data_IF_305091606801
#
_entry.id   IF_305091606801
#
_cell.length_a   1.000
_cell.length_b   1.000
_cell.length_c   1.000
_cell.angle_alpha   90.00
_cell.angle_beta   90.00
_cell.angle_gamma   90.00
#
_symmetry.space_group_name_H-M   'P 1'
#
loop_
_entity.id
_entity.type
_entity.pdbx_description
1 polymer ?
#
# COMPACT_ATOMS: atom_id res chain seq x y z
N UNK A 1 -10.58 -23.68 43.39
CA UNK A 1 -11.18 -24.47 42.35
C UNK A 1 -11.94 -24.01 41.41
N UNK A 2 -12.99 -23.20 41.83
CA UNK A 2 -14.28 -22.17 40.86
C UNK A 2 -13.52 -21.12 39.83
N UNK A 3 -12.37 -20.51 40.87
CA UNK A 3 -11.91 -19.12 39.84
C UNK A 3 -10.99 -20.11 38.62
N UNK A 4 -10.20 -21.09 38.93
CA UNK A 4 -10.02 -21.89 37.48
C UNK A 4 -10.72 -21.91 36.18
N UNK A 5 -11.77 -22.57 36.81
CA UNK A 5 -12.65 -23.00 35.98
C UNK A 5 -12.94 -21.48 35.24
N UNK A 6 -13.09 -20.56 35.54
CA UNK A 6 -14.02 -19.48 34.82
C UNK A 6 -12.90 -18.30 34.05
N UNK A 7 -11.35 -18.16 34.58
CA UNK A 7 -10.03 -17.64 33.69
C UNK A 7 -9.65 -18.82 33.01
N UNK A 8 -9.90 -20.36 32.63
CA UNK A 8 -8.83 -20.22 31.38
C UNK A 8 -9.50 -20.58 30.26
N UNK A 9 -11.29 -20.03 30.50
CA UNK A 9 -12.06 -20.02 29.27
C UNK A 9 -11.93 -18.37 28.82
N UNK A 10 -11.65 -17.78 29.77
CA UNK A 10 -12.01 -16.26 29.57
C UNK A 10 -10.51 -15.76 29.07
N UNK A 11 -9.51 -16.53 29.13
CA UNK A 11 -8.09 -16.24 29.12
C UNK A 11 -7.66 -16.56 27.86
N UNK A 12 -8.39 -17.96 27.69
CA UNK A 12 -8.52 -18.15 25.53
C UNK A 12 -9.10 -17.27 24.75
N UNK A 13 -10.60 -17.12 25.64
CA UNK A 13 -11.37 -15.88 24.73
C UNK A 13 -10.72 -14.49 24.88
N UNK A 14 -9.86 -13.95 25.36
CA UNK A 14 -9.01 -12.90 25.55
C UNK A 14 -7.90 -12.78 24.53
N UNK A 15 -7.32 -14.16 24.16
CA UNK A 15 -6.37 -14.02 23.23
C UNK A 15 -7.05 -13.82 22.44
N UNK A 16 -8.13 -14.64 21.86
CA UNK A 16 -8.72 -14.71 20.31
C UNK A 16 -9.08 -13.60 20.05
N UNK A 17 -10.42 -12.51 21.36
CA UNK A 17 -10.63 -11.33 21.02
C UNK A 17 -9.62 -10.17 21.02
N UNK A 18 -8.48 -10.33 21.61
CA UNK A 18 -7.42 -9.66 21.46
C UNK A 18 -6.77 -9.70 19.98
N UNK A 19 -6.40 -10.80 19.32
CA UNK A 19 -6.22 -10.83 17.76
C UNK A 19 -7.03 -10.16 17.08
N UNK A 20 -8.79 -10.69 17.10
CA UNK A 20 -9.56 -10.22 16.00
C UNK A 20 -9.62 -8.59 16.46
N UNK A 21 -9.14 -7.72 17.71
CA UNK A 21 -9.03 -6.69 17.64
C UNK A 21 -7.70 -5.81 17.07
N UNK A 22 -6.46 -6.46 17.21
CA UNK A 22 -5.38 -6.36 16.29
C UNK A 22 -5.39 -6.82 14.94
N UNK A 23 -5.83 -7.24 14.80
CA UNK A 23 -6.07 -7.35 12.99
C UNK A 23 -7.06 -6.17 12.45
N UNK A 24 -8.28 -5.79 13.03
CA UNK A 24 -8.76 -4.76 12.48
C UNK A 24 -8.21 -3.14 13.18
N UNK A 25 -8.06 -3.04 14.34
CA UNK A 25 -6.49 -1.95 14.39
C UNK A 25 -5.80 -2.04 13.30
N UNK A 26 -4.98 -2.73 12.95
CA UNK A 26 -3.91 -2.87 11.99
C UNK A 26 -4.77 -2.30 10.69
N UNK A 27 -5.94 -3.15 10.11
CA UNK A 27 -6.06 -2.95 9.25
C UNK A 27 -6.57 -1.34 9.07
N UNK A 28 -7.21 -1.02 9.91
CA UNK A 28 -7.42 0.42 10.03
C UNK A 28 -6.48 1.54 10.07
N UNK A 29 -5.97 1.29 10.95
CA UNK A 29 -4.10 1.82 11.09
C UNK A 29 -3.82 2.12 9.76
N UNK A 30 -3.71 0.96 8.85
CA UNK A 30 -3.16 0.99 7.75
C UNK A 30 -3.75 1.95 6.61
N UNK A 31 -5.10 1.58 6.72
CA UNK A 31 -5.97 1.92 5.60
C UNK A 31 -5.99 3.71 5.65
N UNK A 32 -6.00 4.04 7.02
CA UNK A 32 -6.01 5.74 7.51
C UNK A 32 -4.64 6.52 7.29
N UNK A 33 -3.36 5.54 7.56
CA UNK A 33 -2.36 6.06 6.97
C UNK A 33 -2.17 6.22 5.13
N UNK A 34 -2.21 5.26 4.66
CA UNK A 34 -2.22 4.76 3.49
C UNK A 34 -3.01 6.08 2.09
N UNK A 35 -4.08 5.80 2.48
CA UNK A 35 -5.15 6.85 2.00
C UNK A 35 -4.76 8.24 2.00
N UNK A 36 -4.04 8.78 3.50
CA UNK A 36 -3.35 10.54 3.63
C UNK A 36 -2.21 10.11 3.02
N UNK A 37 -1.71 9.29 3.35
CA UNK A 37 -0.35 8.99 2.36
C UNK A 37 -0.36 9.64 1.16
N UNK A 38 -1.37 9.25 -0.10
CA UNK A 38 -2.02 9.04 -1.14
C UNK A 38 -2.55 11.29 -1.32
N UNK A 39 -2.87 11.48 -0.58
CA UNK A 39 -2.86 12.82 -0.09
C UNK A 39 -4.26 13.39 -0.30
N UNK A 40 -5.15 11.84 0.11
CA UNK A 40 -6.91 11.50 0.17
C UNK A 40 -7.55 12.48 1.59
N UNK A 41 -8.23 13.62 1.02
CA UNK A 41 -9.23 14.18 2.31
C UNK A 41 -9.58 13.57 2.64
N UNK A 42 -10.63 12.40 2.28
CA UNK A 42 -11.81 11.48 2.90
C UNK A 42 -10.43 10.10 2.90
N UNK A 43 -11.11 9.17 3.99
CA UNK A 43 -10.60 8.27 4.24
C UNK A 43 -12.11 6.81 3.15
N UNK A 44 -11.13 6.27 2.13
CA UNK A 44 -12.36 5.65 1.20
C UNK A 44 -12.06 3.72 2.15
N UNK A 45 -13.29 3.70 3.02
CA UNK A 45 -13.05 2.61 3.98
C UNK A 45 -13.32 0.87 2.81
N UNK A 46 -12.54 0.27 2.87
CA UNK A 46 -12.56 -1.10 1.64
C UNK A 46 -12.81 -2.01 2.27
N UNK A 47 -14.04 -2.44 1.92
CA UNK A 47 -14.56 -4.01 1.89
C UNK A 47 -13.72 -5.16 2.09
N UNK A 48 -12.51 -5.26 2.67
CA UNK A 48 -11.47 -6.08 2.44
C UNK A 48 -12.05 -6.73 3.55
N UNK A 49 -11.51 -8.77 3.36
CA UNK A 49 -11.85 -9.60 4.28
C UNK A 49 -10.79 -9.19 5.50
N UNK A 50 -11.44 -10.06 6.29
CA UNK A 50 -10.74 -9.68 7.74
C UNK A 50 -9.59 -10.29 7.62
N UNK A 51 -9.76 -11.82 7.22
CA UNK A 51 -8.23 -12.43 7.07
C UNK A 51 -7.15 -12.06 5.42
N UNK A 52 -7.84 -10.81 4.88
CA UNK A 52 -6.34 -10.52 4.23
C UNK A 52 -5.51 -9.56 4.51
N UNK A 53 -6.17 -9.02 6.37
CA UNK A 53 -5.82 -8.17 7.11
C UNK A 53 -4.23 -9.47 7.88
N UNK A 54 -4.77 -10.52 7.84
CA UNK A 54 -3.92 -11.71 8.89
C UNK A 54 -2.28 -10.98 9.53
N UNK A 55 -1.32 -10.61 8.40
CA UNK A 55 -0.10 -10.20 8.55
C UNK A 55 -0.23 -9.28 8.85
N UNK A 56 -0.62 -7.61 8.96
CA UNK A 56 -0.74 -6.81 8.94
C UNK A 56 -0.19 -6.74 10.70
N UNK A 57 -1.04 -6.83 11.91
CA UNK A 57 -0.36 -7.15 12.90
C UNK A 57 0.70 -7.28 13.19
N UNK A 58 1.09 -8.85 12.80
CA UNK A 58 2.10 -9.06 13.10
C UNK A 58 3.80 -8.14 12.04
N UNK A 59 3.28 -7.85 10.99
CA UNK A 59 4.19 -6.40 10.25
C UNK A 59 4.38 -5.41 11.29
N UNK A 60 3.04 -4.67 11.60
CA UNK A 60 3.57 -3.49 12.91
C UNK A 60 3.98 -4.18 14.14
N UNK A 61 3.39 -5.09 14.52
CA UNK A 61 4.58 -5.32 15.89
C UNK A 61 5.80 -5.98 15.82
N UNK A 62 6.51 -6.67 14.47
CA UNK A 62 7.64 -6.96 13.76
C UNK A 62 8.64 -5.37 14.17
N UNK A 63 7.97 -4.07 13.41
CA UNK A 63 8.43 -3.39 13.47
C UNK A 63 8.58 -2.59 14.57
N UNK A 64 8.00 -2.07 15.38
CA UNK A 64 7.51 -2.09 16.36
C UNK A 64 8.58 -2.68 17.79
N UNK A 65 8.63 -4.26 17.86
CA UNK A 65 9.70 -5.09 18.32
C UNK A 65 10.85 -4.64 18.03
N UNK A 66 11.39 -4.21 16.20
CA UNK A 66 12.65 -3.86 16.32
C UNK A 66 13.52 -3.23 16.78
N UNK A 67 12.42 -2.14 17.33
CA UNK A 67 12.95 -1.01 17.90
C UNK A 67 13.04 -0.89 19.71
N UNK A 68 12.09 -1.54 19.90
CA UNK A 68 11.47 -2.13 21.61
C UNK A 68 12.32 -2.86 22.19
N UNK A 69 12.91 -3.90 21.16
CA UNK A 69 13.69 -5.15 21.56
C UNK A 69 14.89 -4.65 22.12
N UNK A 70 15.84 -4.08 21.26
CA UNK A 70 17.41 -3.80 21.39
C UNK A 70 17.39 -2.61 22.73
N UNK A 71 16.20 -1.78 22.60
CA UNK A 71 16.13 -0.69 23.71
C UNK A 71 15.79 -1.04 24.65
N UNK A 72 15.27 -2.16 24.72
CA UNK A 72 14.97 -2.59 26.54
C UNK A 72 16.06 -3.38 26.77
N UNK A 73 16.60 -4.01 25.90
CA UNK A 73 18.35 -4.69 26.22
C UNK A 73 18.97 -3.79 26.77
N UNK A 74 19.14 -2.99 25.74
CA UNK A 74 19.99 -1.86 26.51
C UNK A 74 19.98 -1.11 27.84
N UNK A 75 18.19 -1.08 27.56
CA UNK A 75 17.74 0.61 29.27
C UNK A 75 17.88 -1.14 30.45
N UNK A 76 17.41 -2.30 30.08
CA UNK A 76 18.29 -3.33 31.27
C UNK A 76 19.49 -3.55 31.44
N UNK A 77 20.84 -3.50 30.78
CA UNK A 77 21.64 -3.57 31.10
C UNK A 77 22.42 -2.16 31.71
N UNK A 78 22.04 -0.79 31.18
CA UNK A 78 22.43 0.47 32.04
C UNK A 78 21.77 0.33 33.47
N UNK A 79 20.84 -0.53 34.33
CA UNK A 79 20.56 -0.66 35.75
C UNK A 79 19.13 -0.31 35.63
N UNK A 80 18.61 -0.30 36.88
CA UNK A 80 17.19 -0.93 36.99
C UNK A 80 16.87 0.98 37.27
N UNK A 81 15.23 1.22 37.65
CA UNK A 81 14.60 2.47 37.05
C UNK A 81 13.90 2.85 36.33
N UNK A 82 13.17 4.13 36.19
CA UNK A 82 12.32 4.89 35.27
C UNK A 82 12.73 4.77 33.64
N UNK A 83 14.11 4.70 33.56
CA UNK A 83 15.06 4.72 32.55
C UNK A 83 14.81 3.59 31.71
N UNK A 84 14.58 2.31 32.38
CA UNK A 84 14.58 0.95 31.65
C UNK A 84 12.79 0.94 30.78
N UNK A 85 11.69 1.77 31.20
CA UNK A 85 11.10 2.12 30.72
C UNK A 85 10.57 3.33 29.55
N UNK A 86 11.15 4.31 30.06
CA UNK A 86 11.31 5.50 29.39
C UNK A 86 12.45 5.53 28.10
N UNK A 87 13.00 5.19 28.12
CA UNK A 87 14.27 4.86 26.99
C UNK A 87 13.87 3.84 25.75
N UNK A 88 13.16 2.77 26.02
CA UNK A 88 12.92 2.02 24.81
C UNK A 88 11.27 2.88 24.26
N UNK A 89 10.51 3.34 25.32
CA UNK A 89 9.49 3.76 24.98
C UNK A 89 10.17 5.18 23.66
N UNK A 90 10.96 6.29 24.39
CA UNK A 90 11.24 7.28 23.56
C UNK A 90 12.03 6.85 22.44
N UNK A 91 12.99 5.63 22.40
CA UNK A 91 13.25 5.09 21.08
C UNK A 91 12.28 4.33 19.94
N UNK A 92 11.53 3.52 20.30
CA UNK A 92 10.15 3.07 19.53
C UNK A 92 9.42 4.52 18.85
N UNK A 93 9.00 5.89 20.15
CA UNK A 93 8.95 6.67 19.15
C UNK A 93 9.79 7.48 18.32
N UNK A 94 10.74 7.81 18.28
CA UNK A 94 11.42 8.21 17.40
C UNK A 94 11.53 7.32 15.94
N UNK A 95 12.01 6.47 16.55
CA UNK A 95 12.69 5.37 15.42
C UNK A 95 11.32 4.57 14.58
N UNK A 96 10.00 4.25 15.13
CA UNK A 96 9.03 3.67 14.76
C UNK A 96 8.58 4.41 13.44
N UNK A 97 7.81 6.24 13.19
CA UNK A 97 7.40 6.42 12.65
C UNK A 97 8.72 6.14 10.90
N UNK A 98 9.51 6.57 10.70
CA UNK A 98 10.96 6.54 10.02
C UNK A 98 11.12 4.71 9.63
N UNK A 99 10.95 3.82 10.65
CA UNK A 99 10.90 3.16 9.71
C UNK A 99 9.74 2.15 9.08
N UNK A 100 8.19 2.75 9.64
CA UNK A 100 6.89 2.72 8.74
C UNK A 100 7.23 3.96 7.34
N UNK A 101 7.23 5.02 7.58
CA UNK A 101 7.86 5.45 6.42
C UNK A 101 9.07 5.03 5.60
N UNK A 102 9.67 4.09 5.59
CA UNK A 102 10.76 3.37 5.14
C UNK A 102 10.03 2.52 4.14
N UNK A 103 9.16 1.57 4.87
CA UNK A 103 8.53 0.53 4.41
C UNK A 103 7.45 0.99 3.36
N UNK A 104 6.54 2.17 3.45
CA UNK A 104 6.05 2.52 2.53
C UNK A 104 6.76 3.26 0.93
N UNK A 105 8.06 3.24 1.14
CA UNK A 105 8.61 3.56 0.60
C UNK A 105 9.88 2.92 -0.62
N UNK A 106 9.92 1.98 0.19
CA UNK A 106 10.47 0.55 -0.31
C UNK A 106 9.82 -0.21 -1.19
N UNK A 107 10.73 -0.82 -2.58
CA UNK A 107 10.21 -2.04 -2.83
C UNK A 107 9.50 -3.21 -1.99
N UNK A 108 10.33 -3.55 -1.00
CA UNK A 108 10.58 -4.13 0.14
C UNK A 108 10.34 -3.87 1.41
N UNK A 109 9.22 -4.85 1.99
CA UNK A 109 8.77 -4.57 3.80
C UNK A 109 9.86 -5.07 4.68
N UNK A 110 10.83 -5.65 4.12
CA UNK A 110 11.48 -5.65 4.73
C UNK A 110 13.05 -5.25 5.19
N UNK A 111 12.61 -3.97 4.55
CA UNK A 111 13.86 -2.75 4.83
C UNK A 111 13.70 -1.44 5.70
N UNK A 112 13.56 -1.84 6.50
CA UNK A 112 13.26 -1.02 7.88
C UNK A 112 13.91 0.22 7.61
N UNK A 113 15.36 0.50 7.27
CA UNK A 113 15.99 1.89 6.96
C UNK A 113 15.90 2.42 5.62
N UNK A 114 15.62 2.84 4.67
CA UNK A 114 16.19 3.61 3.36
C UNK A 114 16.89 4.52 3.43
N UNK A 115 18.00 5.15 3.11
CA UNK A 115 18.10 6.07 3.41
C UNK A 115 18.03 7.31 2.81
N UNK A 116 16.82 7.18 1.65
CA UNK A 116 16.11 8.26 1.53
C UNK A 116 15.13 8.56 2.25
N UNK A 117 14.66 8.28 3.13
CA UNK A 117 13.73 8.58 4.05
C UNK A 117 14.47 9.57 4.86
N UNK A 118 15.82 9.31 5.28
CA UNK A 118 16.31 9.82 6.24
C UNK A 118 17.16 11.52 5.43
N UNK A 119 17.23 11.44 4.72
CA UNK A 119 17.75 12.45 3.80
C UNK A 119 16.48 13.42 3.50
N UNK A 120 15.03 13.12 3.00
CA UNK A 120 14.20 13.54 3.14
C UNK A 120 13.54 14.39 4.20
N UNK A 121 14.03 13.40 5.36
CA UNK A 121 13.66 13.84 7.14
C UNK A 121 14.11 15.28 7.15
N UNK A 122 15.58 14.98 7.22
CA UNK A 122 16.47 16.15 6.88
C UNK A 122 16.57 17.28 6.48
N UNK A 123 15.80 17.15 5.12
CA UNK A 123 15.15 18.75 4.22
C UNK A 123 14.00 18.91 5.28
N UNK A 124 13.18 18.37 5.53
CA UNK A 124 12.16 19.19 5.93
C UNK A 124 12.08 18.92 8.20
N UNK A 125 13.11 19.53 8.61
CA UNK A 125 13.65 19.56 10.38
C UNK A 125 12.24 19.53 10.53
N UNK A 126 11.88 20.90 10.79
CA UNK A 126 10.65 21.99 10.78
C UNK A 126 9.01 21.19 10.67
N UNK A 127 8.62 20.68 10.21
CA UNK A 127 7.82 19.33 9.89
C UNK A 127 7.84 17.94 10.71
N UNK A 128 8.95 18.16 10.60
CA UNK A 128 9.36 16.70 11.29
C UNK A 128 9.46 16.88 13.11
N UNK A 129 9.55 18.03 13.63
CA UNK A 129 9.56 18.31 14.51
C UNK A 129 8.24 18.58 15.06
N UNK A 130 7.47 19.03 13.85
CA UNK A 130 5.48 19.30 13.90
C UNK A 130 5.33 17.95 14.51
N UNK A 131 5.85 16.83 13.43
CA UNK A 131 4.91 16.25 13.75
C UNK A 131 5.21 14.87 15.04
N UNK A 132 6.81 15.42 15.62
CA UNK A 132 6.72 14.97 17.03
C UNK A 132 6.16 15.30 18.09
N UNK A 133 5.92 16.75 17.94
CA UNK A 133 5.41 17.56 19.00
C UNK A 133 3.96 17.14 19.12
N UNK A 134 2.92 16.78 17.81
CA UNK A 134 1.71 17.23 17.40
C UNK A 134 1.35 15.10 17.75
N UNK A 135 2.27 14.16 17.80
CA UNK A 135 2.11 12.44 17.45
C UNK A 135 2.66 12.11 19.42
N UNK A 136 3.31 13.15 20.48
CA UNK A 136 3.33 12.83 21.27
C UNK A 136 1.53 13.08 21.86
N UNK A 137 0.60 13.59 21.68
CA UNK A 137 -0.48 13.93 22.21
C UNK A 137 -1.67 12.78 21.68
N UNK A 138 -1.54 11.46 20.42
CA UNK A 138 -2.15 10.76 20.66
C UNK A 138 -1.46 9.52 20.96
N UNK A 139 -0.06 9.52 21.58
CA UNK A 139 0.89 8.14 21.95
C UNK A 139 0.70 8.42 23.44
N UNK A 140 0.58 9.74 24.07
CA UNK A 140 0.08 9.84 25.92
C UNK A 140 -1.71 9.40 25.29
N UNK A 141 -2.62 9.68 24.84
CA UNK A 141 -4.00 9.23 24.33
C UNK A 141 -3.82 7.59 24.76
N UNK A 142 -2.59 6.58 23.45
CA UNK A 142 -2.67 5.50 23.67
C UNK A 142 -2.64 5.08 25.01
N UNK A 143 -1.69 5.65 25.70
CA UNK A 143 -1.02 5.50 27.34
C UNK A 143 -1.61 5.53 28.24
N UNK A 144 -2.49 6.60 28.39
CA UNK A 144 -3.88 6.96 29.02
C UNK A 144 -5.07 6.02 28.86
N UNK A 145 -5.32 5.59 27.99
CA UNK A 145 -6.18 4.73 27.50
C UNK A 145 -5.81 3.25 28.04
N UNK A 146 -4.59 2.41 27.67
CA UNK A 146 -4.23 1.79 27.90
C UNK A 146 -4.11 1.46 29.94
N UNK A 147 -3.60 2.51 30.22
CA UNK A 147 -3.70 2.20 32.14
C UNK A 147 -5.37 2.30 32.23
N UNK A 148 -6.42 3.29 31.84
CA UNK A 148 -7.94 3.33 31.81
C UNK A 148 -8.51 2.18 32.05
N UNK A 149 -8.36 1.15 30.92
CA UNK A 149 -8.70 0.17 30.49
C UNK A 149 -7.96 -0.60 31.58
N UNK A 150 -6.56 -1.02 31.44
CA UNK A 150 -6.44 -1.97 32.36
C UNK A 150 -6.00 -1.85 33.84
N UNK A 151 -5.95 -0.16 34.53
CA UNK A 151 -6.23 -0.27 35.88
C UNK A 151 -7.50 0.27 36.75
N UNK A 152 -8.41 0.78 36.27
CA UNK A 152 -9.50 1.33 36.26
C UNK A 152 -10.58 0.75 36.46
N UNK A 153 -11.54 0.40 37.42
CA UNK A 153 -12.65 -0.80 37.68
C UNK A 153 -13.81 0.32 36.81
N UNK A 154 -15.11 -0.55 36.44
CA UNK A 154 -16.02 -0.43 35.77
C UNK A 154 -16.67 0.38 34.48
N UNK A 155 -17.44 0.21 34.14
CA UNK A 155 -18.03 0.23 32.27
C UNK A 155 -17.82 1.39 32.31
N UNK A 156 -17.89 2.59 32.88
CA UNK A 156 -17.64 3.95 31.81
C UNK A 156 -16.37 4.12 31.89
N UNK A 157 -15.25 3.95 32.36
CA UNK A 157 -14.10 3.57 32.03
C UNK A 157 -13.52 2.79 31.09
N UNK A 158 -13.98 1.84 31.24
CA UNK A 158 -13.80 0.37 29.77
C UNK A 158 -14.03 1.73 28.18
N UNK A 159 -15.27 1.67 28.64
CA UNK A 159 -15.77 2.24 27.49
C UNK A 159 -14.92 3.55 27.15
N UNK A 160 -14.60 4.51 27.73
CA UNK A 160 -13.68 5.75 27.54
C UNK A 160 -12.71 5.63 27.40
N UNK A 161 -11.86 4.92 27.49
CA UNK A 161 -10.33 4.22 27.36
C UNK A 161 -10.41 3.75 26.25
N UNK A 162 -11.56 2.52 25.88
CA UNK A 162 -11.34 1.85 24.48
C UNK A 162 -11.56 2.58 23.65
N UNK A 163 -12.73 3.95 23.55
CA UNK A 163 -13.29 4.71 22.77
C UNK A 163 -11.10 5.92 22.56
N UNK A 164 -11.17 6.13 23.35
CA UNK A 164 -10.17 7.13 23.71
C UNK A 164 -8.70 6.41 22.59
N UNK A 165 -8.36 5.04 23.04
CA UNK A 165 -7.19 4.55 22.41
C UNK A 165 -7.80 4.50 20.87
N UNK A 166 -9.32 4.20 20.45
CA UNK A 166 -9.41 4.00 19.13
C UNK A 166 -9.29 5.46 18.56
N UNK A 167 -9.77 6.24 18.68
CA UNK A 167 -9.48 7.57 18.47
C UNK A 167 -7.94 8.05 18.24
N UNK A 168 -7.03 7.95 19.28
CA UNK A 168 -5.78 8.39 19.49
C UNK A 168 -4.93 6.97 18.04
N UNK A 169 -5.20 5.91 18.06
CA UNK A 169 -4.51 5.39 16.59
C UNK A 169 -4.85 5.86 15.83
N UNK A 170 -6.15 6.47 15.54
CA UNK A 170 -6.56 7.40 13.92
C UNK A 170 -5.88 8.75 13.66
N UNK A 171 -5.60 9.65 14.79
CA UNK A 171 -4.93 10.76 14.66
C UNK A 171 -3.38 10.42 14.73
N UNK A 172 -2.99 9.21 15.32
CA UNK A 172 -1.14 9.07 15.06
C UNK A 172 -1.25 8.93 13.55
N UNK A 173 -2.71 7.84 12.97
CA UNK A 173 -2.45 6.98 11.62
C UNK A 173 -1.84 8.27 10.85
N UNK A 174 -3.21 9.08 10.64
CA UNK A 174 -3.36 10.61 9.85
C UNK A 174 -2.63 11.54 9.82
N UNK A 175 -2.06 11.42 11.12
CA UNK A 175 -0.82 12.71 11.38
C UNK A 175 0.60 11.76 10.65
N UNK A 176 1.09 10.80 11.05
CA UNK A 176 1.63 9.43 10.19
C UNK A 176 1.65 9.64 8.72
N UNK A 177 0.61 9.77 8.13
CA UNK A 177 0.28 9.33 6.63
C UNK A 177 0.25 11.32 5.97
N UNK A 178 0.15 12.20 7.00
CA UNK A 178 0.38 13.55 6.20
C UNK A 178 1.98 13.38 6.47
N UNK A 179 2.32 13.45 7.32
CA UNK A 179 3.92 13.05 7.24
C UNK A 179 4.58 12.52 5.92
N UNK A 180 3.93 11.25 5.62
CA UNK A 180 4.46 10.90 4.19
C UNK A 180 4.38 10.97 3.07
N UNK A 181 3.04 12.02 2.87
CA UNK A 181 2.08 12.79 2.04
C UNK A 181 3.13 14.05 1.78
N UNK A 182 3.75 15.14 2.82
CA UNK A 182 4.68 16.15 2.80
C UNK A 182 6.22 15.71 2.60
N UNK A 183 6.58 14.55 2.75
CA UNK A 183 7.92 14.32 2.61
C UNK A 183 7.89 13.77 0.72
N UNK A 184 6.51 13.29 0.03
CA UNK A 184 6.73 12.54 -0.87
C UNK A 184 7.18 13.85 -2.12
N UNK A 185 6.74 14.83 -1.93
CA UNK A 185 7.16 16.01 -2.24
C UNK A 185 8.70 16.56 -2.34
N UNK A 186 9.37 15.84 -1.35
CA UNK A 186 10.69 16.36 -1.04
C UNK A 186 11.50 15.15 -2.31
N UNK A 187 12.43 15.91 -3.04
CA UNK A 187 13.50 15.35 -3.95
C UNK A 187 14.43 15.00 -3.20
N UNK A 188 14.86 13.23 -3.10
CA UNK A 188 15.98 12.78 -2.45
C UNK A 188 17.18 13.16 -3.35
N UNK A 189 18.23 13.91 -2.31
CA UNK A 189 19.32 14.26 -2.76
C UNK A 189 20.55 12.99 -3.06
N UNK A 190 20.05 12.02 -2.20
CA UNK A 190 20.63 10.61 -2.20
C UNK A 190 20.56 9.69 -3.45
N UNK A 191 19.42 10.19 -4.13
CA UNK A 191 19.22 9.26 -5.34
C UNK A 191 20.04 9.49 -5.83
N UNK A 192 20.98 8.68 -6.66
CA UNK A 192 21.74 9.47 -7.69
C UNK A 192 20.66 9.45 -9.10
N UNK A 193 20.60 10.76 -9.82
CA UNK A 193 20.16 11.27 -10.70
C UNK A 193 20.31 9.83 -11.84
N UNK A 194 19.13 9.23 -12.40
CA UNK A 194 19.60 8.27 -13.39
C UNK A 194 20.07 9.66 -14.46
N UNK A 195 21.37 9.40 -14.94
CA UNK A 195 21.72 9.74 -15.76
C UNK A 195 20.93 9.98 -16.99
N UNK A 196 20.29 10.74 -17.86
CA UNK A 196 19.17 10.20 -19.00
C UNK A 196 20.04 9.22 -19.77
N UNK A 197 19.85 8.12 -20.13
CA UNK A 197 19.97 6.93 -20.47
C UNK A 197 20.29 7.67 -21.96
N UNK A 198 21.67 8.29 -22.57
CA UNK A 198 21.83 8.45 -23.54
C UNK A 198 21.01 7.58 -24.37
N UNK A 199 20.43 8.80 -25.18
CA UNK A 199 18.71 7.88 -25.87
C UNK A 199 19.94 7.57 -26.56
N UNK A 200 20.12 6.15 -26.99
CA UNK A 200 21.20 5.73 -27.95
C UNK A 200 20.18 5.98 -29.58
N UNK A 201 21.47 6.87 -29.79
CA UNK A 201 20.83 7.48 -31.42
C UNK A 201 20.61 6.44 -32.20
N UNK A 202 19.20 6.25 -32.43
CA UNK A 202 18.51 4.91 -32.73
C UNK A 202 19.76 4.79 -34.13
N UNK A 203 20.79 4.15 -34.50
CA UNK A 203 21.91 3.72 -35.37
C UNK A 203 21.28 4.33 -36.22
N UNK A 204 21.76 5.07 -36.98
CA UNK A 204 21.47 5.86 -38.66
C UNK A 204 20.47 4.81 -39.30
N UNK A 205 19.75 4.86 -39.61
CA UNK A 205 18.43 3.88 -40.20
C UNK A 205 19.80 3.56 -41.42
N UNK A 206 20.00 2.51 -41.34
CA UNK A 206 20.74 1.80 -42.02
C UNK A 206 19.69 1.56 -43.14
N UNK A 207 20.20 1.89 -44.74
CA UNK A 207 19.44 1.82 -45.67
C UNK A 207 19.44 0.39 -45.75
N UNK A 208 18.26 -0.34 -45.90
CA UNK A 208 18.13 -1.82 -46.03
C UNK A 208 19.31 -2.33 -46.85
N UNK A 209 20.38 -3.19 -46.55
CA UNK A 209 21.04 -3.83 -47.73
C UNK A 209 20.02 -4.44 -48.74
N UNK A 210 20.28 -4.15 -50.02
CA UNK A 210 20.30 -4.95 -51.15
C UNK A 210 19.61 -6.17 -50.95
N UNK A 211 18.62 -6.78 -51.31
CA UNK A 211 17.55 -7.93 -51.06
C UNK A 211 19.02 -9.00 -51.31
N UNK A 212 19.77 -9.81 -50.79
CA UNK A 212 20.88 -10.79 -51.49
C UNK A 212 19.30 -11.55 -51.46
N UNK A 213 19.30 -11.82 -52.65
CA UNK A 213 18.07 -13.22 -53.41
C UNK A 213 18.90 -14.57 -52.91
N UNK A 214 18.31 -14.60 -51.16
CA UNK A 214 18.34 -15.74 -50.96
C UNK A 214 17.16 -16.36 -50.44
N UNK A 215 16.92 -16.90 -51.30
CA UNK A 215 15.63 -17.66 -51.60
C UNK A 215 15.26 -19.06 -50.63
N UNK A 216 15.88 -18.63 -49.47
CA UNK A 216 15.30 -19.68 -48.15
C UNK A 216 13.74 -19.62 -48.37
N UNK A 217 13.52 -20.33 -49.35
CA UNK A 217 11.56 -20.76 -48.98
C UNK A 217 11.07 -20.90 -47.38
N UNK A 218 9.85 -19.91 -47.21
CA UNK A 218 9.56 -20.06 -46.35
C UNK A 218 9.00 -20.91 -45.82
N UNK A 219 9.97 -21.54 -44.25
CA UNK A 219 9.51 -23.20 -44.12
C UNK A 219 8.38 -22.85 -43.29
N UNK A 220 7.21 -23.45 -43.60
CA UNK A 220 6.52 -23.22 -42.45
C UNK A 220 5.97 -23.99 -41.24
N UNK A 221 5.55 -23.60 -39.92
CA UNK A 221 5.96 -24.49 -38.54
C UNK A 221 5.52 -25.46 -38.57
N UNK A 222 4.62 -25.98 -39.30
CA UNK A 222 4.94 -27.32 -39.45
C UNK A 222 5.98 -28.61 -40.17
N UNK A 223 6.73 -28.13 -41.07
CA UNK A 223 7.83 -28.23 -41.21
C UNK A 223 9.03 -28.22 -40.48
N UNK A 224 9.18 -27.86 -38.65
CA UNK A 224 10.18 -27.34 -38.11
C UNK A 224 9.95 -29.03 -37.48
N UNK A 225 10.76 -29.09 -36.87
CA UNK A 225 11.09 -30.53 -35.95
C UNK A 225 10.02 -29.56 -34.39
N UNK A 226 9.47 -31.05 -34.15
CA UNK A 226 8.73 -31.47 -33.08
C UNK A 226 9.09 -30.74 -31.70
N UNK A 227 8.89 -29.87 -30.71
CA UNK A 227 9.14 -29.10 -29.60
C UNK A 227 8.57 -30.45 -28.68
N UNK A 228 9.39 -30.99 -27.70
CA UNK A 228 8.68 -31.83 -26.89
C UNK A 228 8.87 -31.29 -25.84
N UNK A 229 7.81 -31.29 -25.38
CA UNK A 229 7.26 -30.62 -24.19
C UNK A 229 6.95 -31.86 -22.91
N UNK A 230 7.33 -31.33 -21.59
CA UNK A 230 7.62 -32.53 -21.23
C UNK A 230 6.64 -32.80 -20.20
N UNK A 231 5.18 -32.28 -19.83
CA UNK A 231 4.14 -32.85 -19.71
C UNK A 231 2.89 -32.82 -20.68
N UNK A 232 3.07 -32.30 -22.08
CA UNK A 232 2.40 -32.38 -23.35
C UNK A 232 2.39 -33.04 -24.47
N UNK A 233 3.74 -33.91 -24.06
CA UNK A 233 3.98 -35.02 -25.61
C UNK A 233 4.66 -33.59 -26.85
N UNK A 234 5.19 -34.42 -28.04
CA UNK A 234 5.55 -33.28 -28.78
C UNK A 234 4.58 -32.53 -29.50
N UNK A 235 4.52 -31.11 -29.47
CA UNK A 235 3.94 -30.11 -29.92
C UNK A 235 3.90 -29.81 -31.39
N UNK A 236 3.93 -30.98 -32.53
CA UNK A 236 4.21 -29.87 -34.03
C UNK A 236 3.04 -28.78 -34.59
N UNK A 237 3.83 -28.15 -34.70
CA UNK A 237 3.70 -26.59 -35.72
C UNK A 237 2.20 -26.91 -36.24
N UNK A 238 1.43 -25.66 -35.88
CA UNK A 238 0.10 -25.75 -36.76
C UNK A 238 0.28 -25.00 -38.38
N UNK A 239 -0.65 -25.86 -39.16
CA UNK A 239 -0.32 -25.47 -40.77
C UNK A 239 -1.55 -23.56 -40.99
N UNK A 240 -0.63 -23.14 -41.02
CA UNK A 240 -1.12 -21.71 -41.45
C UNK A 240 -1.06 -21.71 -43.16
N UNK A 241 -2.48 -22.00 -43.66
CA UNK A 241 -2.82 -21.75 -45.07
C UNK A 241 -2.39 -20.32 -46.09
N UNK A 242 -1.40 -20.01 -46.48
CA UNK A 242 -1.53 -18.69 -46.90
C UNK A 242 -1.84 -18.95 -48.23
N UNK A 243 -2.88 -19.82 -48.80
CA UNK A 243 -4.20 -19.51 -50.18
C UNK A 243 -4.60 -18.05 -49.82
N UNK A 244 -4.59 -17.00 -50.98
CA UNK A 244 -5.06 -16.26 -51.39
C UNK A 244 -6.44 -16.45 -51.80
N UNK A 245 -7.52 -16.32 -50.78
CA UNK A 245 -8.62 -16.34 -50.14
C UNK A 245 -9.06 -15.13 -50.90
N UNK A 246 -10.06 -14.00 -51.89
CA UNK A 246 -10.53 -13.29 -52.78
C UNK A 246 -11.60 -13.03 -51.43
N UNK A 247 -10.89 -12.00 -50.43
CA UNK A 247 -11.90 -11.34 -49.36
C UNK A 247 -13.01 -10.56 -50.39
N UNK A 248 -14.08 -10.79 -49.74
CA UNK A 248 -15.60 -10.27 -49.85
C UNK A 248 -15.09 -8.64 -49.73
N UNK A 249 -15.19 -7.89 -50.40
CA UNK A 249 -15.71 -7.00 -50.33
C UNK A 249 -16.69 -6.23 -49.34
N UNK A 250 -15.86 -6.26 -47.95
CA UNK A 250 -17.21 -5.87 -47.05
C UNK A 250 -17.56 -3.93 -47.06
N UNK A 251 -18.62 -3.59 -47.42
CA UNK A 251 -19.17 -2.14 -47.41
C UNK A 251 -19.03 -1.29 -46.31
N UNK A 252 -17.94 -0.21 -46.08
CA UNK A 252 -17.71 0.46 -45.17
C UNK A 252 -18.79 1.08 -44.02
N UNK A 253 -19.75 0.64 -43.37
CA UNK A 253 -20.30 1.45 -42.64
C UNK A 253 -20.31 2.20 -41.67
N UNK A 254 -20.52 3.98 -41.78
CA UNK A 254 -20.29 4.90 -40.92
C UNK A 254 -20.92 4.51 -39.91
N UNK A 255 -20.05 4.39 -38.48
CA UNK A 255 -20.51 4.45 -37.08
C UNK A 255 -21.18 5.33 -36.59
N UNK A 256 -22.25 5.22 -36.54
CA UNK A 256 -23.39 6.43 -35.31
C UNK A 256 -23.31 5.47 -34.03
N UNK A 257 -22.82 6.56 -33.22
CA UNK A 257 -22.80 6.24 -31.69
C UNK A 257 -24.23 5.76 -31.35
N UNK A 258 -24.11 4.48 -30.81
CA UNK A 258 -25.16 3.84 -29.87
C UNK A 258 -24.82 2.99 -29.21
N UNK A 259 -25.16 3.16 -27.66
CA UNK A 259 -24.63 2.35 -26.42
C UNK A 259 -23.78 2.00 -25.48
N UNK A 260 -23.90 1.80 -24.18
CA UNK A 260 -22.78 1.18 -23.37
C UNK A 260 -22.91 -0.44 -24.00
N UNK A 261 -21.46 -0.96 -24.57
CA UNK A 261 -21.13 -1.81 -24.69
C UNK A 261 -21.04 -3.05 -23.40
N UNK A 262 -22.13 -3.98 -23.40
CA UNK A 262 -21.59 -5.19 -23.30
C UNK A 262 -20.44 -5.90 -23.35
N UNK A 263 -19.34 -6.75 -22.11
CA UNK A 263 -18.55 -6.78 -22.75
C UNK A 263 -18.95 -8.31 -23.21
N UNK A 264 -18.37 -9.05 -24.24
CA UNK A 264 -18.29 -10.31 -24.54
C UNK A 264 -16.71 -10.89 -24.46
N UNK A 265 -17.00 -12.05 -24.05
CA UNK A 265 -15.84 -13.05 -23.10
C UNK A 265 -15.03 -13.62 -24.53
N UNK A 266 -15.36 -13.27 -25.87
CA UNK A 266 -14.68 -14.60 -26.89
C UNK A 266 -13.53 -13.76 -27.72
N UNK A 267 -13.11 -12.24 -27.24
CA UNK A 267 -12.75 -11.11 -28.82
C UNK A 267 -11.09 -11.47 -28.48
N UNK A 268 -10.41 -12.92 -29.07
CA UNK A 268 -9.03 -12.95 -29.17
C UNK A 268 -8.55 -12.37 -30.60
N UNK A 269 -9.22 -10.94 -31.13
CA UNK A 269 -8.78 -10.74 -31.92
C UNK A 269 -7.05 -10.67 -32.37
N UNK A 270 -6.39 -11.43 -32.90
CA UNK A 270 -5.05 -11.61 -33.23
C UNK A 270 -4.71 -10.48 -34.04
N UNK A 271 -3.87 -9.71 -33.53
CA UNK A 271 -3.38 -8.19 -34.56
C UNK A 271 -2.58 -8.98 -35.75
N UNK A 272 -2.79 -8.73 -36.56
CA UNK A 272 -2.44 -8.69 -37.47
C UNK A 272 -1.84 -7.87 -37.85
N UNK A 273 -0.05 -7.71 -37.28
CA UNK A 273 0.82 -7.15 -38.08
C UNK A 273 1.29 -7.29 -39.27
N UNK A 274 0.82 -5.75 -39.80
CA UNK A 274 0.96 -5.91 -41.81
C UNK A 274 2.72 -6.29 -41.70
N UNK A 275 3.16 -6.73 -42.64
CA UNK A 275 4.33 -6.98 -42.88
C UNK A 275 4.67 -5.87 -44.04
N UNK A 276 5.92 -4.73 -43.87
CA UNK A 276 6.35 -3.97 -44.81
C UNK A 276 6.51 -3.87 -46.09
N UNK A 277 5.51 -4.23 -46.93
CA UNK A 277 5.46 -3.90 -48.51
C UNK A 277 6.79 -2.99 -48.75
N UNK A 278 8.05 -3.33 -49.46
CA UNK A 278 8.83 -2.69 -49.47
C UNK A 278 9.27 -1.36 -50.55
N UNK A 279 7.61 -1.00 -50.60
CA UNK A 279 7.77 0.62 -51.68
C UNK A 279 8.32 1.15 -50.38
N UNK A 280 9.71 2.46 -50.40
CA UNK A 280 9.75 3.21 -48.98
C UNK A 280 8.26 3.93 -49.42
N UNK A 281 8.10 4.05 -47.84
CA UNK A 281 6.89 4.77 -47.94
C UNK A 281 7.29 6.06 -48.31
N UNK A 282 6.09 6.67 -49.29
CA UNK A 282 6.53 8.07 -49.28
C UNK A 282 6.77 8.63 -48.00
N UNK A 283 7.11 10.13 -47.82
CA UNK A 283 6.66 11.08 -46.95
C UNK A 283 5.67 11.50 -46.35
N UNK A 284 4.67 10.84 -45.86
CA UNK A 284 3.50 10.69 -45.50
C UNK A 284 3.75 11.44 -44.11
N UNK A 285 3.41 12.86 -44.34
CA UNK A 285 3.10 13.38 -43.43
C UNK A 285 2.20 13.05 -42.33
N UNK A 286 3.06 12.30 -41.42
CA UNK A 286 1.90 11.38 -40.22
C UNK A 286 0.89 12.10 -39.72
N UNK A 287 -0.20 11.70 -40.18
CA UNK A 287 -2.25 11.94 -40.01
C UNK A 287 -1.80 13.59 -38.84
N UNK A 288 -2.57 14.41 -38.94
CA UNK A 288 -2.30 15.09 -37.94
C UNK A 288 -2.93 15.25 -36.45
N UNK A 289 -3.97 14.12 -36.39
CA UNK A 289 -4.27 13.18 -35.55
C UNK A 289 -3.29 12.31 -34.30
N UNK A 290 -1.67 12.05 -35.56
CA UNK A 290 -1.14 11.51 -34.83
C UNK A 290 -0.31 12.47 -33.83
N UNK A 291 -0.38 13.79 -34.53
CA UNK A 291 1.08 14.86 -34.08
C UNK A 291 0.47 15.31 -32.90
N UNK A 292 -1.14 15.65 -32.84
CA UNK A 292 -1.59 16.27 -32.12
C UNK A 292 -2.48 15.19 -30.67
N UNK A 293 -1.78 15.02 -29.94
CA UNK A 293 -2.41 14.02 -28.61
C UNK A 293 -3.83 14.44 -28.53
N UNK A 294 -4.78 13.60 -28.10
CA UNK A 294 -6.70 13.68 -28.33
C UNK A 294 -6.67 14.23 -27.36
N UNK A 295 -7.50 14.99 -26.73
CA UNK A 295 -7.96 15.81 -25.65
C UNK A 295 -8.04 14.85 -24.45
N UNK A 296 -8.55 13.70 -24.55
CA UNK A 296 -8.23 13.04 -23.80
C UNK A 296 -7.31 12.17 -23.21
N UNK A 297 -5.95 12.56 -23.64
CA UNK A 297 -4.83 11.73 -23.35
C UNK A 297 -4.05 12.94 -22.99
N UNK A 298 -4.15 14.42 -23.54
CA UNK A 298 -3.74 15.86 -23.19
C UNK A 298 -4.23 15.90 -22.00
N UNK A 299 -5.59 15.50 -21.33
CA UNK A 299 -6.52 15.30 -19.94
C UNK A 299 -5.35 14.50 -19.23
N UNK A 300 -5.39 13.15 -19.45
CA UNK A 300 -4.70 12.11 -18.95
C UNK A 300 -2.95 12.63 -18.81
N UNK A 301 -2.58 13.28 -19.51
CA UNK A 301 -1.12 13.79 -19.39
C UNK A 301 -1.04 15.30 -18.38
N UNK A 302 -2.20 15.97 -18.78
CA UNK A 302 -2.51 16.94 -17.83
C UNK A 302 -3.43 16.42 -16.29
N UNK A 303 -1.95 15.72 -15.78
CA UNK A 303 -2.07 15.14 -14.12
C UNK A 303 -2.81 16.38 -13.21
N UNK A 304 -3.80 17.28 -13.70
CA UNK A 304 -4.09 18.05 -13.08
C UNK A 304 -4.67 17.52 -11.48
N UNK A 305 -5.01 16.50 -11.35
CA UNK A 305 -5.59 15.80 -11.10
C UNK A 305 -4.21 14.74 -9.64
N UNK A 306 -3.41 15.44 -10.02
CA UNK A 306 -2.26 14.53 -9.27
C UNK A 306 -2.53 15.86 -7.93
N UNK A 307 -2.27 15.16 -6.76
CA UNK A 307 -2.29 15.89 -5.67
C UNK A 307 -1.24 16.60 -5.33
N UNK A 308 -1.80 18.39 -4.94
CA UNK A 308 -0.69 19.52 -4.96
C UNK A 308 -0.43 18.96 -3.56
N UNK A 309 1.20 19.96 -4.04
CA UNK A 309 1.46 20.42 -2.63
C UNK A 309 0.83 21.10 -1.57
N UNK A 310 0.99 20.77 -0.37
CA UNK A 310 -0.01 21.16 0.82
C UNK A 310 1.14 22.91 1.29
N UNK A 311 0.29 23.54 1.03
CA UNK A 311 0.88 24.77 1.66
C UNK A 311 1.31 24.52 3.16
N UNK A 312 0.93 24.41 4.18
CA UNK A 312 0.85 24.07 5.44
C UNK A 312 0.79 22.51 5.55
N UNK A 313 1.90 22.29 6.55
CA UNK A 313 1.57 20.66 6.55
C UNK A 313 0.69 19.95 8.06
N UNK A 314 0.40 20.92 8.56
CA UNK A 314 -0.27 20.67 9.25
C UNK A 314 -1.46 21.73 9.80
N UNK A 315 -2.37 21.25 9.09
CA UNK A 315 -4.30 22.41 9.18
C UNK A 315 -5.10 21.54 9.75
N UNK A 316 -5.93 22.63 9.79
CA UNK A 316 -7.51 21.53 10.32
C UNK A 316 -7.79 20.29 9.68
N UNK A 317 -7.65 20.84 8.49
CA UNK A 317 -7.70 18.75 7.48
C UNK A 317 -7.17 17.86 8.50
N UNK A 318 -6.02 17.76 9.20
CA UNK A 318 -5.88 16.55 9.87
C UNK A 318 -6.62 16.06 10.67
N UNK A 319 -8.27 17.03 11.31
CA UNK A 319 -9.24 16.28 11.84
C UNK A 319 -10.40 16.12 11.23
N UNK A 320 -10.63 16.81 9.85
CA UNK A 320 -12.37 16.87 9.04
C UNK A 320 -12.26 15.15 8.29
N UNK A 321 -11.43 13.99 8.59
CA UNK A 321 -11.58 12.93 8.78
C UNK A 321 -12.23 11.70 9.58
N UNK A 322 -12.35 12.70 10.86
CA UNK A 322 -12.95 12.24 11.96
C UNK A 322 -14.27 13.23 11.88
N UNK A 323 -15.14 13.60 11.29
CA UNK A 323 -16.38 14.44 10.96
C UNK A 323 -17.30 12.97 9.65
N UNK A 324 -15.90 12.19 9.16
CA UNK A 324 -16.79 11.18 8.13
C UNK A 324 -17.76 9.99 8.78
N UNK A 325 -18.76 9.97 8.29
CA UNK A 325 -19.88 8.98 9.00
C UNK A 325 -19.66 7.83 8.77
N UNK A 326 -18.61 7.38 8.05
CA UNK A 326 -17.87 6.18 7.78
C UNK A 326 -16.88 5.83 8.25
N UNK A 327 -15.90 6.69 9.25
CA UNK A 327 -14.83 6.98 10.10
C UNK A 327 -15.35 7.04 11.73
N UNK A 328 -17.00 7.34 11.24
CA UNK A 328 -17.39 6.83 12.95
C UNK A 328 -17.84 5.45 12.82
N UNK A 329 -18.46 4.94 11.91
CA UNK A 329 -19.14 3.31 11.71
C UNK A 329 -17.89 2.27 12.38
N UNK A 330 -16.69 2.83 11.18
CA UNK A 330 -15.45 1.87 11.29
C UNK A 330 -14.95 2.23 12.68
N UNK A 331 -14.61 3.21 13.79
CA UNK A 331 -14.58 3.56 14.76
C UNK A 331 -15.67 3.07 16.06
N UNK A 332 -16.91 2.86 15.32
CA UNK A 332 -17.66 2.06 16.32
C UNK A 332 -17.37 0.98 16.28
N UNK A 333 -17.00 -0.42 15.50
CA UNK A 333 -16.79 -1.46 15.21
C UNK A 333 -15.51 -1.76 15.87
N UNK A 334 -14.42 -1.19 15.95
CA UNK A 334 -12.81 -0.93 16.18
C UNK A 334 -13.41 -0.84 17.67
N UNK A 335 -14.12 -0.34 18.59
CA UNK A 335 -14.75 0.13 19.56
C UNK A 335 -15.03 -1.09 20.25
N UNK A 336 -15.96 -1.46 19.91
CA UNK A 336 -17.08 -3.00 20.38
C UNK A 336 -16.44 -3.83 20.87
N UNK A 337 -15.17 -3.94 19.36
CA UNK A 337 -14.03 -5.10 20.10
C UNK A 337 -13.32 -4.89 21.00
N UNK A 338 -12.60 -3.65 21.20
CA UNK A 338 -11.38 -3.02 21.98
C UNK A 338 -12.28 -3.22 23.39
N UNK A 339 -13.35 -3.07 23.47
CA UNK A 339 -14.40 -3.19 24.67
C UNK A 339 -14.40 -4.69 25.28
N UNK A 340 -15.26 -5.39 24.09
CA UNK A 340 -14.79 -7.03 24.81
C UNK A 340 -13.99 -7.32 24.84
N UNK A 341 -12.77 -7.11 24.42
CA UNK A 341 -11.09 -7.49 24.46
C UNK A 341 -10.90 -7.43 25.89
N UNK A 342 -10.96 -6.15 26.00
CA UNK A 342 -10.39 -4.85 27.64
C UNK A 342 -11.12 -5.47 28.51
N UNK A 343 -12.89 -6.01 28.62
CA UNK A 343 -13.46 -6.75 29.53
C UNK A 343 -13.17 -8.34 29.65
N UNK A 344 -12.79 -9.18 29.09
CA UNK A 344 -12.39 -10.19 29.29
C UNK A 344 -11.39 -9.78 29.36
N UNK A 345 -10.24 -9.31 29.52
CA UNK A 345 -9.39 -8.79 30.13
C UNK A 345 -9.34 -8.70 31.70
N UNK A 346 -10.63 -7.81 32.36
CA UNK A 346 -10.89 -7.52 33.38
C UNK A 346 -10.96 -8.93 34.11
N UNK A 347 -11.79 -9.65 33.50
CA UNK A 347 -12.54 -11.14 34.24
C UNK A 347 -11.39 -11.66 34.18
N UNK A 348 -9.89 -12.32 33.51
CA UNK A 348 -9.33 -12.81 33.64
C UNK A 348 -8.82 -12.04 34.90
N UNK A 349 -8.18 -10.90 35.04
CA UNK A 349 -7.45 -10.38 36.25
C UNK A 349 -7.95 -10.43 37.60
N UNK A 350 -8.96 -10.58 37.51
CA UNK A 350 -10.26 -10.50 38.12
C UNK A 350 -10.18 -11.95 38.73
N UNK A 351 -10.29 -12.53 38.13
CA UNK A 351 -10.19 -14.27 38.72
C UNK A 351 -9.00 -14.94 38.36
N UNK A 352 -7.92 -14.54 39.07
CA UNK A 352 -6.46 -14.68 38.48
C UNK A 352 -5.90 -15.41 40.04
N UNK A 353 -5.89 -16.58 39.74
CA UNK A 353 -5.83 -17.23 41.13
C UNK A 353 -4.14 -17.00 41.52
N UNK A 354 -3.52 -16.11 41.40
CA UNK A 354 -2.24 -15.81 42.23
C UNK A 354 -2.54 -14.30 43.16
N UNK A 355 -3.68 -14.13 42.78
CA UNK A 355 -4.16 -13.11 44.06
C UNK A 355 -4.86 -13.29 44.97
N UNK A 356 -5.59 -14.74 45.01
CA UNK A 356 -6.65 -15.53 45.66
C UNK A 356 -5.79 -16.05 46.69
N UNK A 357 -4.43 -16.20 46.89
CA UNK A 357 -3.81 -16.84 47.85
C UNK A 357 -2.84 -15.78 48.70
#
# INVERSE_FOLDING_TARGET
MAGAIIFVPALAASAVMGFVFALFAANHYLTVLQSTAAGARHVTWGDEGVFDGFWKPFYLLWLAGLWAGPAMFVARAGGGGWLTTAAPLLVVWLCYPVSQLSSLSASSVWLPLHPGVFDRLAQKPRVVLGFLALSLLPLAGVGFAANTVLRLDGLPWLLFGCGLLVLSLYLYARLLGRLAFVLRYTKSRLTPKKKPEPRDELPPVQPPPPPEEEAEGFRQPSELPPIDTPDEGPLSGYNVAFADEPKPAKPRVRAEAEHPRQRDPDDDGTYVVNEPDGAAPPEERLPASVVKPREDEMKLLDRSDAPKKPKVAWSAEVLAFLGQPETWAAAGVLTFFAVVFGGLVRVCRDFNPTKLG
#
